data_IF_123354622017
#
_entry.id   IF_123354622017
#
_cell.length_a   1.000
_cell.length_b   1.000
_cell.length_c   1.000
_cell.angle_alpha   90.00
_cell.angle_beta   90.00
_cell.angle_gamma   90.00
#
_symmetry.space_group_name_H-M   'P 1'
#
loop_
_entity.id
_entity.type
_entity.pdbx_description
1 polymer ?
#
# COMPACT_ATOMS: atom_id res chain seq x y z
N UNK A 1 7.92 -0.41 12.02
CA UNK A 1 7.68 0.52 10.65
C UNK A 1 8.77 1.55 10.32
N UNK A 2 9.32 2.10 9.00
CA UNK A 2 10.42 2.98 8.92
C UNK A 2 9.46 4.31 8.81
N UNK A 3 9.80 5.71 9.91
CA UNK A 3 9.17 6.86 10.02
C UNK A 3 9.51 7.55 8.64
N UNK A 4 8.26 8.05 8.41
CA UNK A 4 7.87 9.03 7.20
C UNK A 4 8.71 10.53 7.67
N UNK A 5 9.92 10.50 6.41
CA UNK A 5 10.67 11.95 6.36
C UNK A 5 10.03 12.87 6.70
N UNK A 6 10.42 14.27 7.59
CA UNK A 6 9.73 15.30 7.90
C UNK A 6 9.68 15.99 6.99
N UNK A 7 10.17 16.27 5.99
CA UNK A 7 10.20 17.24 4.60
C UNK A 7 9.24 16.37 3.46
N UNK A 8 8.74 15.57 4.00
CA UNK A 8 7.91 14.76 3.11
C UNK A 8 7.06 15.66 1.73
N UNK A 9 6.82 15.94 0.25
CA UNK A 9 6.59 16.67 -0.16
C UNK A 9 7.62 17.72 -1.05
N UNK A 10 8.40 18.08 0.02
CA UNK A 10 9.89 18.60 -0.40
C UNK A 10 10.85 17.58 -1.79
N UNK A 11 10.87 18.80 -2.83
CA UNK A 11 11.77 18.13 -4.02
C UNK A 11 13.00 17.52 -3.62
N UNK A 12 13.23 17.93 -2.22
CA UNK A 12 14.96 17.10 -1.74
C UNK A 12 14.28 16.08 -1.04
N UNK A 13 12.77 15.77 -0.79
CA UNK A 13 12.77 14.50 0.11
C UNK A 13 12.43 13.07 -0.80
N UNK A 14 12.91 13.68 -2.12
CA UNK A 14 12.67 12.21 -3.25
C UNK A 14 11.33 11.71 -3.42
N UNK A 15 11.39 10.62 -4.22
CA UNK A 15 9.79 9.73 -4.32
C UNK A 15 9.96 8.84 -2.82
N UNK A 16 8.79 8.96 -2.13
CA UNK A 16 8.80 8.17 -0.86
C UNK A 16 8.45 6.89 -1.29
N UNK A 17 9.22 5.50 -0.79
CA UNK A 17 9.39 4.63 -0.86
C UNK A 17 8.01 3.83 -0.77
N UNK A 18 7.94 2.53 -0.58
CA UNK A 18 6.44 1.61 -0.47
C UNK A 18 6.43 1.51 0.90
N UNK A 19 6.87 1.78 1.35
CA UNK A 19 7.19 1.46 3.17
C UNK A 19 6.49 2.94 3.51
N UNK A 20 7.67 3.63 3.20
CA UNK A 20 7.12 5.19 3.53
C UNK A 20 5.35 5.46 3.44
N UNK A 21 4.95 5.09 2.04
CA UNK A 21 3.71 5.15 1.69
C UNK A 21 2.60 4.64 2.55
N UNK A 22 2.63 3.26 3.06
CA UNK A 22 2.30 2.40 3.38
C UNK A 22 1.93 2.94 5.27
N UNK A 23 3.46 3.52 5.98
CA UNK A 23 3.66 3.93 6.54
C UNK A 23 1.97 5.31 7.15
N UNK A 24 2.21 6.18 6.09
CA UNK A 24 1.65 7.58 5.69
C UNK A 24 0.08 7.25 5.66
N UNK A 25 -0.37 6.00 4.84
CA UNK A 25 -1.66 5.99 4.65
C UNK A 25 -2.23 5.27 6.00
N UNK A 26 -1.73 3.98 6.42
CA UNK A 26 -1.84 3.49 7.14
C UNK A 26 -1.97 3.89 8.74
N UNK A 27 -1.05 4.75 8.97
CA UNK A 27 -0.81 5.20 10.20
C UNK A 27 -1.07 6.93 10.05
N UNK A 28 -0.56 7.37 9.70
CA UNK A 28 -0.36 9.25 9.67
C UNK A 28 -2.00 9.44 9.40
N UNK A 29 -2.68 9.36 8.23
CA UNK A 29 -3.52 8.94 7.58
C UNK A 29 -4.99 9.21 8.43
N UNK A 30 -4.47 7.53 8.82
CA UNK A 30 -5.62 7.03 10.32
C UNK A 30 -5.65 7.57 11.35
N UNK A 31 -4.39 7.77 12.30
CA UNK A 31 -4.32 8.95 12.81
C UNK A 31 -4.86 10.05 13.12
N UNK A 32 -4.30 11.28 11.78
CA UNK A 32 -5.10 12.22 11.93
C UNK A 32 -6.38 11.88 11.61
N UNK A 33 -7.04 11.25 11.05
CA UNK A 33 -8.90 10.63 11.33
C UNK A 33 -9.25 10.46 12.22
N UNK A 34 -8.58 9.13 13.01
CA UNK A 34 -9.27 9.27 14.50
C UNK A 34 -8.74 9.98 15.58
N UNK A 35 -8.02 11.46 15.09
CA UNK A 35 -8.41 12.35 15.85
C UNK A 35 -9.38 13.64 15.58
N UNK A 36 -10.01 13.23 14.19
CA UNK A 36 -10.89 14.06 14.12
C UNK A 36 -12.17 12.77 13.46
N UNK A 37 -12.35 12.11 14.16
CA UNK A 37 -13.29 11.12 14.07
C UNK A 37 -13.71 9.80 14.98
N UNK A 38 -13.17 9.89 16.68
CA UNK A 38 -13.55 9.38 17.72
C UNK A 38 -15.06 9.41 17.81
N UNK A 39 -15.66 8.74 16.89
CA UNK A 39 -16.92 7.80 17.41
C UNK A 39 -17.68 7.06 16.61
N UNK A 40 -17.68 5.68 16.42
CA UNK A 40 -18.75 4.48 15.95
C UNK A 40 -18.37 4.12 14.81
N UNK A 41 -17.84 3.11 14.15
CA UNK A 41 -18.31 1.86 12.81
C UNK A 41 -19.48 1.63 12.81
N UNK A 42 -20.12 2.04 11.64
CA UNK A 42 -20.85 0.92 11.45
C UNK A 42 -21.36 0.81 9.76
N UNK A 43 -20.80 0.15 9.35
CA UNK A 43 -20.53 -0.06 7.82
C UNK A 43 -21.77 -0.95 6.88
N UNK A 44 -22.28 0.39 6.16
CA UNK A 44 -22.69 0.04 4.64
C UNK A 44 -23.53 1.47 4.29
N UNK A 45 -24.18 2.37 4.75
CA UNK A 45 -24.53 3.50 4.96
C UNK A 45 -23.46 4.63 5.12
N UNK A 46 -22.25 4.83 5.71
CA UNK A 46 -21.13 5.32 6.16
C UNK A 46 -20.53 5.37 4.92
N UNK A 47 -20.52 4.87 3.73
CA UNK A 47 -19.17 5.26 2.58
C UNK A 47 -19.38 5.82 1.90
N UNK A 48 -21.29 6.50 1.63
CA UNK A 48 -21.46 7.41 0.70
C UNK A 48 -21.09 9.08 1.31
N UNK A 49 -21.59 9.11 2.65
CA UNK A 49 -20.80 10.23 3.37
C UNK A 49 -19.06 10.28 3.79
N UNK A 50 -19.04 9.62 3.70
CA UNK A 50 -17.35 9.75 3.98
C UNK A 50 -16.56 9.93 2.29
N UNK A 51 -17.34 9.53 1.32
CA UNK A 51 -16.66 9.66 0.01
C UNK A 51 -16.79 10.98 -0.35
N UNK A 52 -18.27 11.68 0.47
CA UNK A 52 -18.57 13.52 0.22
C UNK A 52 -18.11 13.91 0.89
N UNK A 53 -17.52 13.81 2.20
CA UNK A 53 -16.75 14.53 3.43
C UNK A 53 -15.22 14.38 2.79
N UNK A 54 -14.77 13.44 2.37
CA UNK A 54 -13.28 12.95 2.12
C UNK A 54 -13.35 14.47 0.67
N UNK A 55 -14.50 14.51 -0.60
CA UNK A 55 -14.24 15.35 -1.17
C UNK A 55 -14.37 16.84 -1.28
N UNK A 56 -15.27 17.17 -0.15
CA UNK A 56 -14.99 18.27 0.51
C UNK A 56 -13.94 18.92 1.19
N UNK A 57 -13.16 17.83 2.10
CA UNK A 57 -11.82 18.42 2.71
C UNK A 57 -10.63 18.28 1.94
N UNK A 58 -10.44 17.58 0.77
CA UNK A 58 -9.58 17.49 -0.15
C UNK A 58 -9.47 19.00 -0.86
N UNK A 59 -11.00 19.00 -1.28
CA UNK A 59 -11.19 20.52 -2.22
C UNK A 59 -10.73 21.46 -1.58
N UNK A 60 -11.27 21.92 0.14
CA UNK A 60 -10.75 22.62 0.86
C UNK A 60 -9.26 22.65 1.06
N UNK A 61 -8.78 22.20 1.17
CA UNK A 61 -7.32 21.45 1.85
C UNK A 61 -6.85 21.90 0.46
N UNK A 62 -7.00 21.75 -0.64
CA UNK A 62 -5.68 21.75 -1.87
C UNK A 62 -6.63 23.53 -1.97
N UNK A 63 -7.67 24.30 -1.89
CA UNK A 63 -7.76 25.29 -1.76
C UNK A 63 -7.08 26.63 -1.32
N UNK A 64 -6.93 25.95 0.35
CA UNK A 64 -6.20 26.43 1.36
C UNK A 64 -4.79 26.12 1.35
N UNK A 65 -4.17 25.70 0.92
CA UNK A 65 -2.91 25.41 -0.24
C UNK A 65 -2.47 26.06 -0.20
N UNK A 66 -3.28 26.67 -1.53
CA UNK A 66 -2.69 27.96 -2.56
C UNK A 66 -2.48 29.63 -2.06
N UNK A 67 -3.81 29.33 -1.16
CA UNK A 67 -3.72 30.94 -0.61
C UNK A 67 -2.36 30.54 0.88
N UNK A 68 -2.68 29.90 1.95
CA UNK A 68 -0.97 29.90 3.04
C UNK A 68 0.16 29.94 2.20
N UNK A 69 0.35 29.43 0.78
CA UNK A 69 1.60 29.18 0.28
C UNK A 69 1.03 29.42 -1.42
N UNK A 70 1.12 30.57 -1.19
CA UNK A 70 0.72 30.79 -2.35
C UNK A 70 2.13 30.70 -3.63
N UNK A 71 3.68 30.58 -3.31
CA UNK A 71 4.62 30.25 -4.60
C UNK A 71 4.74 28.67 -4.60
N UNK A 72 4.04 27.48 -4.03
CA UNK A 72 3.93 26.32 -4.56
C UNK A 72 3.17 26.20 -5.54
N UNK A 73 3.26 25.44 -6.18
CA UNK A 73 2.34 25.40 -7.07
C UNK A 73 1.60 23.72 -6.99
N UNK A 74 0.45 23.73 -7.97
CA UNK A 74 -0.17 22.04 -7.80
C UNK A 74 0.47 21.19 -8.46
N UNK A 75 0.67 20.46 -7.36
CA UNK A 75 1.62 19.09 -7.69
C UNK A 75 0.46 17.89 -8.98
N UNK A 76 0.39 17.02 -9.72
CA UNK A 76 -0.58 15.92 -9.71
C UNK A 76 -1.05 15.39 -8.74
N UNK A 77 -0.34 15.02 -8.14
CA UNK A 77 -1.05 14.56 -6.65
C UNK A 77 -2.54 15.10 -6.06
N UNK A 78 -1.80 16.16 -6.02
CA UNK A 78 -3.11 16.63 -5.62
C UNK A 78 -4.60 17.09 -6.39
N UNK A 79 -4.54 17.37 -7.55
CA UNK A 79 -5.27 17.26 -9.05
C UNK A 79 -5.93 15.71 -8.61
N UNK A 80 -4.90 14.49 -8.49
CA UNK A 80 -5.60 13.02 -8.30
C UNK A 80 -6.14 13.14 -7.10
N UNK A 81 -6.06 13.23 -5.88
CA UNK A 81 -6.19 13.15 -5.01
C UNK A 81 -8.22 13.46 -4.56
N UNK A 82 -8.67 14.28 -5.74
CA UNK A 82 -9.97 14.96 -5.89
C UNK A 82 -10.37 13.42 -6.21
N UNK A 83 -10.73 13.24 -7.72
CA UNK A 83 -11.18 12.28 -8.23
C UNK A 83 -11.44 10.98 -7.55
N UNK A 84 -10.19 10.60 -6.54
CA UNK A 84 -10.28 9.68 -5.32
C UNK A 84 -11.86 9.05 -4.73
N UNK A 85 -12.50 10.47 -4.65
CA UNK A 85 -13.90 10.14 -4.18
C UNK A 85 -14.74 9.05 -4.59
N UNK A 86 -14.66 9.35 -6.25
CA UNK A 86 -15.44 8.59 -7.35
C UNK A 86 -14.73 7.36 -7.00
N UNK A 87 -13.82 6.86 -6.97
CA UNK A 87 -13.44 5.70 -7.02
C UNK A 87 -13.72 4.83 -5.60
N UNK A 88 -13.72 5.68 -4.23
CA UNK A 88 -14.42 5.07 -3.29
C UNK A 88 -15.76 4.71 -3.66
N UNK A 89 -16.61 5.63 -3.92
CA UNK A 89 -18.08 5.35 -4.47
C UNK A 89 -18.13 3.90 -5.45
N UNK A 90 -17.15 3.77 -6.59
CA UNK A 90 -17.24 2.25 -7.42
C UNK A 90 -16.77 1.20 -6.82
N UNK A 91 -15.65 1.10 -6.41
CA UNK A 91 -14.29 0.51 -5.87
C UNK A 91 -14.45 0.15 -4.02
N UNK A 92 -15.10 0.97 -3.25
CA UNK A 92 -15.24 0.97 -2.01
C UNK A 92 -13.62 1.43 -0.99
N UNK A 93 -13.49 0.95 -0.22
CA UNK A 93 -12.39 1.09 0.53
C UNK A 93 -11.17 1.25 -0.34
N UNK A 94 -9.71 2.18 -0.11
CA UNK A 94 -8.81 2.21 -1.13
C UNK A 94 -7.68 0.88 -0.83
N UNK A 95 -8.40 0.09 0.06
CA UNK A 95 -7.17 -1.62 0.22
C UNK A 95 -7.88 -2.16 -0.54
N UNK A 96 -9.10 -1.75 -1.33
CA UNK A 96 -9.59 -3.02 -2.44
C UNK A 96 -8.90 -2.45 -4.05
N UNK A 97 -7.93 -1.06 -4.12
CA UNK A 97 -7.48 -1.55 -5.41
C UNK A 97 -6.76 -0.45 -5.13
N UNK A 98 -5.46 -0.56 -4.24
CA UNK A 98 -4.24 0.04 -4.24
C UNK A 98 -3.03 -0.90 -5.06
N UNK A 99 -2.21 -0.56 -5.04
CA UNK A 99 -1.02 -1.14 -6.25
C UNK A 99 -0.01 -2.06 -4.68
N UNK A 100 -0.27 -1.69 -3.55
CA UNK A 100 0.74 -2.44 -2.70
C UNK A 100 0.83 -3.57 -2.35
N UNK A 101 -0.22 -4.36 -2.64
CA UNK A 101 -0.33 -5.86 -2.87
C UNK A 101 0.77 -6.28 -3.79
N UNK A 102 0.13 -5.79 -5.27
CA UNK A 102 1.27 -5.66 -6.24
C UNK A 102 2.50 -5.66 -6.28
N UNK A 103 2.88 -4.25 -5.91
CA UNK A 103 4.17 -4.21 -5.37
C UNK A 103 5.05 -4.94 -4.72
N UNK A 104 4.73 -5.83 -3.67
CA UNK A 104 4.92 -6.84 -2.66
C UNK A 104 4.85 -7.78 -3.30
N UNK A 105 4.40 -8.64 -3.98
CA UNK A 105 4.49 -9.68 -5.30
C UNK A 105 5.66 -9.32 -6.06
N UNK A 106 5.37 -8.71 -6.98
CA UNK A 106 6.43 -7.64 -7.94
C UNK A 106 7.99 -8.45 -7.25
N UNK A 107 8.17 -7.30 -6.01
CA UNK A 107 9.51 -7.65 -5.31
C UNK A 107 9.77 -8.85 -4.83
N UNK A 108 8.61 -10.04 -4.49
CA UNK A 108 9.20 -11.17 -3.90
C UNK A 108 9.05 -11.91 -5.60
N UNK A 109 8.91 -11.92 -6.82
CA UNK A 109 9.03 -12.51 -7.68
C UNK A 109 10.24 -11.92 -8.26
N UNK A 110 11.24 -10.48 -8.10
CA UNK A 110 12.24 -9.96 -8.82
C UNK A 110 13.53 -10.67 -7.69
N UNK A 111 13.26 -11.18 -6.58
CA UNK A 111 14.08 -12.53 -5.99
C UNK A 111 14.25 -13.63 -5.89
N UNK A 112 12.96 -14.23 -7.15
CA UNK A 112 13.80 -15.33 -7.43
C UNK A 112 14.24 -15.72 -7.90
N UNK A 113 15.33 -16.77 -7.88
CA UNK A 113 16.12 -17.45 -9.08
C UNK A 113 15.82 -17.61 -10.48
N UNK A 114 16.08 -16.73 -11.61
CA UNK A 114 15.96 -17.20 -12.53
C UNK A 114 16.77 -17.87 -13.71
N UNK A 115 16.14 -18.47 -14.52
CA UNK A 115 17.11 -19.02 -15.71
C UNK A 115 18.00 -18.25 -16.71
N UNK A 116 17.23 -16.93 -16.82
CA UNK A 116 17.67 -16.02 -17.32
C UNK A 116 17.20 -16.31 -19.56
N UNK A 117 16.53 -16.98 -19.17
CA UNK A 117 16.15 -17.51 -20.69
C UNK A 117 14.56 -16.79 -20.73
N UNK A 118 14.67 -15.89 -21.74
CA UNK A 118 13.64 -15.33 -22.48
C UNK A 118 12.41 -16.32 -22.74
N UNK A 119 11.35 -16.39 -23.23
CA UNK A 119 10.40 -17.74 -23.07
C UNK A 119 10.04 -18.84 -22.40
N UNK A 120 11.37 -18.79 -21.20
CA UNK A 120 10.87 -19.67 -20.03
C UNK A 120 11.36 -19.16 -18.88
N UNK A 121 11.12 -17.58 -18.86
CA UNK A 121 11.37 -17.38 -17.83
C UNK A 121 10.39 -16.78 -16.83
N UNK A 122 8.50 -16.89 -17.30
CA UNK A 122 7.49 -16.76 -17.28
C UNK A 122 7.24 -18.47 -16.31
N UNK A 123 7.43 -19.36 -16.83
CA UNK A 123 7.71 -20.63 -16.49
C UNK A 123 8.13 -20.95 -15.41
N UNK A 124 9.13 -20.52 -15.30
CA UNK A 124 10.38 -20.65 -13.74
C UNK A 124 10.01 -19.76 -12.98
N UNK A 125 9.92 -18.51 -13.19
CA UNK A 125 8.99 -17.94 -11.84
C UNK A 125 7.71 -18.71 -11.43
N UNK A 126 7.02 -18.80 -11.96
CA UNK A 126 5.55 -19.08 -11.32
C UNK A 126 5.48 -20.65 -10.91
N UNK A 127 6.41 -21.47 -11.45
CA UNK A 127 6.99 -22.50 -10.61
C UNK A 127 7.39 -22.71 -9.72
N UNK A 128 8.85 -21.61 -9.45
CA UNK A 128 9.26 -21.53 -8.26
C UNK A 128 8.31 -20.67 -7.07
N UNK A 129 7.47 -19.97 -7.35
CA UNK A 129 6.58 -18.93 -6.49
C UNK A 129 5.33 -20.22 -5.92
N UNK A 130 5.00 -20.94 -6.86
CA UNK A 130 4.20 -22.36 -6.41
C UNK A 130 4.79 -22.99 -4.98
N UNK A 131 6.20 -23.67 -5.63
CA UNK A 131 6.80 -24.12 -5.08
C UNK A 131 7.42 -23.45 -3.58
N UNK A 132 7.43 -22.36 -3.54
CA UNK A 132 7.38 -21.59 -2.47
C UNK A 132 6.48 -21.59 -1.63
N UNK A 133 5.18 -21.27 -2.30
CA UNK A 133 4.07 -21.03 -1.63
C UNK A 133 3.46 -22.56 -1.26
N UNK A 134 3.20 -23.58 -1.72
CA UNK A 134 3.94 -24.65 -1.12
C UNK A 134 4.63 -25.40 -0.16
N UNK A 135 5.95 -25.18 -0.06
CA UNK A 135 6.60 -24.78 1.57
C UNK A 135 6.12 -23.83 2.68
N UNK A 136 5.44 -22.99 1.99
CA UNK A 136 4.92 -22.32 3.19
C UNK A 136 4.06 -22.89 3.91
N UNK A 137 2.82 -23.16 3.11
CA UNK A 137 1.51 -23.45 3.43
C UNK A 137 1.87 -25.20 4.01
N UNK A 138 3.14 -26.01 3.96
CA UNK A 138 3.33 -27.21 5.08
C UNK A 138 4.12 -27.15 6.18
N UNK A 139 4.74 -25.69 6.50
CA UNK A 139 5.32 -25.17 7.56
C UNK A 139 4.02 -24.54 8.34
N UNK A 140 3.24 -24.39 7.71
CA UNK A 140 1.96 -23.62 8.51
C UNK A 140 1.20 -24.93 9.28
N UNK A 141 1.53 -26.39 9.13
CA UNK A 141 0.75 -27.21 9.03
C UNK A 141 1.38 -27.52 10.69
N UNK A 142 0.21 -28.13 11.52
CA UNK A 142 0.94 -28.82 13.13
C UNK A 142 1.44 -30.14 12.93
N UNK A 143 1.10 -31.12 11.60
CA UNK A 143 1.72 -32.27 10.82
C UNK A 143 2.98 -32.19 9.94
N UNK A 144 3.74 -30.79 10.19
CA UNK A 144 4.75 -30.99 9.05
C UNK A 144 5.88 -31.27 9.46
N UNK A 145 6.87 -32.34 7.73
CA UNK A 145 7.39 -33.42 8.47
C UNK A 145 8.51 -32.62 8.96
N UNK A 146 9.55 -32.81 10.10
CA UNK A 146 10.78 -32.65 10.26
C UNK A 146 12.25 -32.15 9.59
N UNK A 147 12.05 -32.33 8.27
CA UNK A 147 12.81 -32.26 7.56
C UNK A 147 12.55 -30.49 6.46
N UNK A 148 10.99 -30.56 6.50
CA UNK A 148 10.91 -29.22 6.16
C UNK A 148 11.03 -28.28 7.39
N UNK A 149 10.95 -28.56 8.49
CA UNK A 149 11.11 -27.58 9.24
C UNK A 149 12.38 -26.96 9.93
N UNK A 150 13.46 -28.24 9.80
CA UNK A 150 14.91 -27.92 9.49
C UNK A 150 15.08 -27.05 8.60
N UNK A 151 14.47 -26.47 7.07
CA UNK A 151 14.80 -25.95 6.29
C UNK A 151 13.85 -24.24 6.56
N UNK A 152 13.58 -24.02 7.42
CA UNK A 152 13.12 -22.89 7.69
C UNK A 152 14.15 -22.19 8.45
N UNK A 153 15.07 -22.50 9.48
CA UNK A 153 16.42 -21.90 10.01
C UNK A 153 17.13 -21.80 9.04
N UNK A 154 17.43 -22.18 7.93
CA UNK A 154 18.38 -22.15 6.65
C UNK A 154 17.63 -20.58 6.05
N UNK A 155 16.48 -20.46 5.82
CA UNK A 155 15.49 -19.25 5.11
C UNK A 155 15.36 -17.97 5.87
N UNK A 156 15.32 -18.10 7.22
CA UNK A 156 15.40 -16.47 7.76
C UNK A 156 17.28 -16.20 8.05
N UNK A 157 16.94 -14.85 7.29
CA UNK A 157 17.86 -13.86 7.25
C UNK A 157 18.33 -13.65 8.89
#
# INVERSE_FOLDING_TARGET
LRSVSYDFGAPKAGTPKADEWRTLITIYIPLALISLWGDGMAHKSKNIDRAIAYRSFVSTWVSQLKILHPAVDHHPNCHMSIPIYKFLLSFGLVRSWWCFPFEHLIGQLQHLPTNNKFSQLESTILTSYVQAAKLKAWLARDNCPPAIKECQIVTTP
#
